data_IF_280392060666
#
_entry.id   IF_280392060666
#
_cell.length_a   1.000
_cell.length_b   1.000
_cell.length_c   1.000
_cell.angle_alpha   90.00
_cell.angle_beta   90.00
_cell.angle_gamma   90.00
#
_symmetry.space_group_name_H-M   'P 1'
#
loop_
_entity.id
_entity.type
_entity.pdbx_description
1 polymer ?
#
# COMPACT_ATOMS: atom_id res chain seq x y z
N UNK A 1 -13.68 18.06 -5.29
CA UNK A 1 -12.82 17.87 -4.40
C UNK A 1 -13.84 17.21 -3.32
N UNK A 2 -13.65 15.56 -2.39
CA UNK A 2 -14.58 15.06 -2.13
C UNK A 2 -14.23 14.98 -0.64
N UNK A 3 -13.90 16.04 0.10
CA UNK A 3 -13.18 16.20 1.58
C UNK A 3 -13.89 15.16 2.51
N UNK A 4 -15.15 14.23 2.11
CA UNK A 4 -15.72 13.09 2.48
C UNK A 4 -14.83 12.24 2.68
N UNK A 5 -14.44 12.09 1.47
CA UNK A 5 -13.28 10.85 1.43
C UNK A 5 -11.74 11.00 1.76
N UNK A 6 -11.80 12.24 2.38
CA UNK A 6 -10.07 12.72 3.06
C UNK A 6 -9.90 12.64 4.58
N UNK A 7 -9.34 11.30 5.31
CA UNK A 7 -9.45 10.98 6.63
C UNK A 7 -8.71 11.85 7.21
N UNK A 8 -7.91 12.88 6.65
CA UNK A 8 -7.67 14.23 7.24
C UNK A 8 -8.27 15.70 7.23
N UNK A 9 -9.37 15.34 6.96
CA UNK A 9 -10.44 16.80 6.94
C UNK A 9 -11.50 16.24 8.04
N UNK A 10 -11.69 17.24 8.26
CA UNK A 10 -13.10 17.68 9.46
C UNK A 10 -14.13 17.27 8.73
N UNK A 11 -14.50 17.20 7.53
CA UNK A 11 -15.71 16.82 6.92
C UNK A 11 -15.71 15.96 6.50
N UNK A 12 -14.56 14.55 7.29
CA UNK A 12 -14.62 13.17 6.66
C UNK A 12 -15.77 12.71 6.98
N UNK A 13 -16.44 11.85 6.02
CA UNK A 13 -17.77 10.83 6.40
C UNK A 13 -17.34 9.45 6.54
N UNK A 14 -16.99 8.53 7.21
CA UNK A 14 -16.67 7.34 7.45
C UNK A 14 -17.50 6.07 6.57
N UNK A 15 -18.93 6.89 7.00
CA UNK A 15 -19.31 6.08 6.32
C UNK A 15 -19.33 5.78 4.74
N UNK A 16 -19.16 6.77 3.90
CA UNK A 16 -18.55 7.29 2.74
C UNK A 16 -17.05 6.93 2.29
N UNK A 17 -16.35 7.33 3.11
CA UNK A 17 -15.03 7.13 2.85
C UNK A 17 -14.31 5.55 3.33
N UNK A 18 -15.02 5.15 3.72
CA UNK A 18 -14.78 3.32 3.97
C UNK A 18 -15.63 2.82 2.75
N UNK A 19 -16.22 3.06 1.96
CA UNK A 19 -17.08 2.26 1.52
C UNK A 19 -16.13 1.48 0.12
N UNK A 20 -16.36 0.14 0.18
CA UNK A 20 -15.87 -0.39 -0.95
C UNK A 20 -16.63 -0.20 -2.45
N UNK A 21 -15.72 -0.10 -3.11
CA UNK A 21 -16.12 -0.07 -4.27
C UNK A 21 -15.37 -0.67 -5.37
N UNK A 22 -14.45 -0.27 -5.67
CA UNK A 22 -13.53 -1.02 -6.94
C UNK A 22 -12.53 -1.80 -6.16
N UNK A 23 -12.87 -1.92 -5.06
CA UNK A 23 -12.13 -2.87 -4.30
C UNK A 23 -13.22 -4.27 -4.48
N UNK A 24 -14.13 -4.26 -4.26
CA UNK A 24 -15.17 -5.18 -4.33
C UNK A 24 -15.44 -5.73 -6.01
N UNK A 25 -15.20 -4.94 -6.99
CA UNK A 25 -15.16 -5.69 -7.99
C UNK A 25 -14.04 -5.94 -8.47
N UNK A 26 -12.68 -5.83 -7.51
CA UNK A 26 -11.19 -6.40 -8.23
C UNK A 26 -11.52 -8.08 -6.60
N UNK A 27 -12.29 -7.52 -6.16
CA UNK A 27 -12.14 -9.20 -5.27
C UNK A 27 -13.07 -10.16 -5.85
N UNK A 28 -14.03 -9.30 -6.59
CA UNK A 28 -14.71 -10.37 -7.56
C UNK A 28 -14.30 -11.12 -8.63
N UNK A 29 -13.77 -10.39 -8.79
CA UNK A 29 -12.55 -10.85 -10.62
C UNK A 29 -11.45 -11.54 -10.53
N UNK A 30 -10.67 -11.55 -9.18
CA UNK A 30 -9.62 -12.30 -8.76
C UNK A 30 -10.24 -13.62 -8.16
N UNK A 31 -11.32 -13.92 -7.83
CA UNK A 31 -12.29 -15.15 -6.89
C UNK A 31 -12.81 -16.23 -8.43
N UNK A 32 -13.43 -15.14 -9.44
CA UNK A 32 -13.75 -15.68 -10.76
C UNK A 32 -12.79 -16.12 -11.29
N UNK A 33 -11.42 -15.49 -11.41
CA UNK A 33 -9.90 -16.02 -12.00
C UNK A 33 -9.74 -17.14 -11.57
N UNK A 34 -9.92 -17.61 -9.94
CA UNK A 34 -9.45 -18.48 -9.47
C UNK A 34 -9.80 -19.84 -10.10
N UNK A 35 -11.63 -19.86 -10.19
CA UNK A 35 -12.59 -20.20 -10.08
C UNK A 35 -12.51 -21.16 -11.66
N UNK A 36 -11.65 -20.12 -12.42
CA UNK A 36 -11.82 -20.69 -13.82
C UNK A 36 -10.84 -21.66 -14.29
N UNK A 37 -9.60 -21.41 -13.21
CA UNK A 37 -7.81 -22.18 -12.79
C UNK A 37 -8.72 -23.43 -12.32
N UNK A 38 -9.53 -23.65 -11.54
CA UNK A 38 -10.11 -25.02 -10.54
C UNK A 38 -10.88 -25.62 -12.31
N UNK A 39 -11.60 -24.75 -12.54
CA UNK A 39 -12.58 -25.60 -13.96
C UNK A 39 -11.81 -26.21 -15.34
N UNK A 40 -10.77 -25.51 -15.47
CA UNK A 40 -9.62 -25.57 -16.96
C UNK A 40 -9.01 -26.99 -16.56
N UNK A 41 -9.09 -28.05 -17.16
CA UNK A 41 -8.21 -29.44 -17.60
C UNK A 41 -7.04 -28.51 -17.59
N UNK A 42 -6.41 -29.56 -16.59
CA UNK A 42 -4.82 -29.49 -16.40
C UNK A 42 -3.88 -29.65 -17.53
N UNK A 43 -3.49 -28.58 -18.46
CA UNK A 43 -2.75 -28.85 -19.79
C UNK A 43 -1.34 -29.25 -19.30
N UNK A 44 -0.71 -30.56 -19.01
CA UNK A 44 0.92 -30.57 -18.77
C UNK A 44 1.56 -29.34 -19.85
N UNK A 45 2.22 -28.27 -19.78
CA UNK A 45 3.16 -27.39 -20.58
C UNK A 45 4.02 -28.18 -20.60
N UNK A 46 4.68 -27.98 -22.28
CA UNK A 46 5.86 -29.01 -22.29
C UNK A 46 6.93 -28.45 -21.17
N UNK A 47 7.63 -29.33 -20.54
CA UNK A 47 9.12 -28.77 -19.79
C UNK A 47 9.74 -27.69 -20.78
N UNK A 48 9.84 -26.33 -20.51
CA UNK A 48 10.22 -25.42 -21.22
C UNK A 48 11.88 -25.48 -20.78
N UNK A 49 12.92 -25.63 -21.98
CA UNK A 49 14.26 -25.23 -22.05
C UNK A 49 14.63 -24.21 -20.94
N UNK A 50 15.77 -24.02 -20.30
CA UNK A 50 16.14 -23.09 -19.20
C UNK A 50 15.76 -21.69 -19.92
N UNK A 51 14.77 -21.26 -19.31
CA UNK A 51 13.99 -20.39 -19.20
C UNK A 51 15.00 -18.98 -18.38
N UNK A 52 15.17 -17.64 -19.06
CA UNK A 52 15.97 -16.62 -18.24
C UNK A 52 15.11 -16.28 -17.13
N UNK A 53 16.15 -16.16 -16.08
CA UNK A 53 15.59 -15.72 -14.85
C UNK A 53 14.44 -14.71 -14.69
N UNK A 54 13.59 -14.66 -14.22
CA UNK A 54 12.05 -14.28 -13.74
C UNK A 54 12.29 -13.11 -13.45
N UNK A 55 12.03 -11.77 -13.91
CA UNK A 55 11.73 -10.22 -13.79
C UNK A 55 11.52 -10.35 -12.07
N UNK A 56 10.44 -11.13 -11.47
CA UNK A 56 10.25 -10.79 -9.96
C UNK A 56 10.18 -12.10 -9.40
N UNK A 57 10.90 -12.34 -7.92
CA UNK A 57 10.09 -13.55 -7.30
C UNK A 57 8.84 -12.44 -6.80
N UNK A 58 7.39 -13.32 -6.42
CA UNK A 58 6.56 -12.48 -5.83
C UNK A 58 6.38 -13.98 -4.36
N UNK A 59 6.57 -12.91 -3.47
CA UNK A 59 6.03 -13.99 -2.44
C UNK A 59 4.67 -13.37 -1.62
N UNK A 60 4.07 -14.56 -1.41
CA UNK A 60 2.89 -14.00 -0.43
C UNK A 60 2.68 -15.07 0.68
N UNK A 61 2.76 -14.18 1.99
CA UNK A 61 2.89 -15.34 3.21
C UNK A 61 1.45 -15.10 3.80
N UNK A 62 1.11 -16.48 4.23
CA UNK A 62 -0.17 -16.32 4.83
C UNK A 62 -0.75 -17.11 6.05
N UNK A 63 -1.36 -16.91 6.97
CA UNK A 63 -1.39 -17.23 8.16
C UNK A 63 -3.10 -17.66 8.28
N UNK A 64 -3.83 -19.03 8.80
CA UNK A 64 -5.17 -19.20 8.80
C UNK A 64 -5.75 -18.00 9.95
N UNK A 65 -6.83 -17.53 9.16
CA UNK A 65 -7.41 -16.53 10.07
C UNK A 65 -8.98 -17.18 10.36
N UNK A 66 -9.08 -17.22 11.55
CA UNK A 66 -10.71 -17.82 11.85
C UNK A 66 -11.97 -16.88 11.03
N UNK A 67 -12.71 -17.77 10.56
CA UNK A 67 -13.91 -17.17 9.69
C UNK A 67 -13.11 -16.00 8.49
N UNK A 68 -12.37 -15.91 7.74
CA UNK A 68 -12.14 -14.87 6.80
C UNK A 68 -11.25 -15.70 5.74
N UNK A 69 -11.12 -15.59 5.06
CA UNK A 69 -10.89 -16.23 3.63
C UNK A 69 -9.90 -15.10 2.31
N UNK A 70 -8.96 -14.55 2.95
CA UNK A 70 -8.83 -12.90 1.89
C UNK A 70 -7.53 -13.96 0.97
N UNK A 71 -6.47 -14.65 1.16
CA UNK A 71 -5.54 -15.07 0.70
C UNK A 71 -5.99 -15.48 -0.69
N UNK A 72 -6.66 -16.27 -0.99
CA UNK A 72 -7.43 -16.71 -2.32
C UNK A 72 -7.94 -15.67 -3.07
N UNK A 73 -8.32 -14.58 -2.55
CA UNK A 73 -8.85 -13.34 -3.57
C UNK A 73 -7.41 -12.27 -3.55
N UNK A 74 -6.38 -12.34 -2.70
CA UNK A 74 -5.04 -11.51 -3.14
C UNK A 74 -4.46 -12.25 -3.90
N UNK A 75 -3.75 -13.72 -4.12
CA UNK A 75 -3.36 -14.47 -4.99
C UNK A 75 -4.52 -14.31 -6.77
N UNK A 76 -5.65 -14.20 -6.30
CA UNK A 76 -6.54 -14.22 -7.62
C UNK A 76 -6.59 -12.88 -8.99
N UNK A 77 -6.39 -12.27 -7.66
CA UNK A 77 -5.75 -10.24 -8.02
C UNK A 77 -4.88 -9.72 -8.47
N UNK A 78 -4.06 -10.90 -7.69
CA UNK A 78 -2.09 -10.62 -7.99
C UNK A 78 -2.25 -11.53 -10.05
N UNK A 79 -2.95 -12.40 -10.23
CA UNK A 79 -2.73 -12.78 -11.32
C UNK A 79 -4.39 -12.57 -12.45
N UNK A 80 -5.05 -12.49 -11.99
CA UNK A 80 -6.51 -12.12 -12.79
C UNK A 80 -6.27 -11.51 -14.26
N UNK A 81 -5.06 -10.46 -14.44
CA UNK A 81 -5.27 -9.81 -15.33
C UNK A 81 -3.80 -9.56 -16.04
N UNK A 82 -3.43 -10.67 -15.87
CA UNK A 82 -1.44 -10.64 -16.33
C UNK A 82 -2.11 -11.48 -17.92
N UNK A 83 -1.64 -11.02 -18.76
CA UNK A 83 -1.42 -11.81 -20.02
C UNK A 83 -0.14 -13.11 -19.55
N UNK A 84 -0.27 -14.01 -20.33
CA UNK A 84 0.89 -15.03 -20.84
C UNK A 84 2.41 -14.69 -20.63
N UNK A 85 2.88 -13.16 -21.26
CA UNK A 85 3.82 -12.98 -21.00
C UNK A 85 4.56 -12.25 -19.42
N UNK A 86 3.20 -11.54 -19.37
CA UNK A 86 3.70 -11.02 -17.81
C UNK A 86 3.58 -11.89 -16.99
N UNK A 87 2.57 -13.19 -17.02
CA UNK A 87 2.75 -13.84 -15.94
C UNK A 87 3.78 -14.70 -15.87
N UNK A 88 4.75 -15.01 -16.91
CA UNK A 88 6.12 -15.58 -17.33
C UNK A 88 7.23 -15.14 -16.51
N UNK A 89 6.86 -13.75 -16.41
CA UNK A 89 8.29 -12.93 -15.71
C UNK A 89 8.45 -12.88 -14.20
N UNK A 90 6.97 -13.77 -13.57
CA UNK A 90 6.71 -13.50 -12.19
C UNK A 90 7.20 -14.94 -11.73
N UNK A 91 7.90 -15.15 -10.43
CA UNK A 91 7.65 -16.55 -10.32
C UNK A 91 7.29 -16.27 -8.43
N UNK A 92 6.01 -17.22 -8.50
CA UNK A 92 5.26 -17.07 -7.10
C UNK A 92 5.62 -18.10 -6.48
N UNK A 93 5.71 -17.73 -4.83
CA UNK A 93 6.19 -18.21 -3.89
C UNK A 93 4.69 -17.92 -3.16
N UNK A 94 3.98 -19.48 -2.67
CA UNK A 94 2.87 -19.19 -1.67
C UNK A 94 3.50 -19.24 -0.28
N UNK A 95 3.25 -19.38 0.84
CA UNK A 95 3.72 -19.39 2.17
C UNK A 95 2.83 -19.81 2.98
N UNK A 96 2.21 -21.11 3.43
CA UNK A 96 1.47 -21.30 4.22
C UNK A 96 2.45 -21.04 5.88
N UNK A 97 2.25 -20.41 6.30
CA UNK A 97 3.38 -20.28 7.90
C UNK A 97 2.83 -20.83 8.96
N UNK A 98 2.46 -22.03 8.88
CA UNK A 98 1.86 -22.39 9.72
C UNK A 98 2.73 -23.86 10.12
N UNK A 99 2.83 -24.08 11.21
CA UNK A 99 3.87 -25.64 11.51
C UNK A 99 3.38 -26.65 11.23
N UNK A 100 2.34 -26.62 11.50
CA UNK A 100 0.99 -28.09 10.49
C UNK A 100 0.38 -27.07 9.50
N UNK A 101 0.81 -27.37 8.41
CA UNK A 101 0.35 -26.62 6.88
C UNK A 101 -1.55 -27.02 6.97
N UNK A 102 -1.72 -28.00 7.13
CA UNK A 102 -3.03 -28.84 7.28
C UNK A 102 -4.12 -27.71 7.54
N UNK A 103 -3.71 -27.00 9.08
CA UNK A 103 -4.68 -26.26 9.66
C UNK A 103 -4.91 -24.77 9.01
N UNK A 104 -4.21 -24.72 7.61
CA UNK A 104 -4.45 -23.44 6.92
C UNK A 104 -5.64 -24.06 5.77
N UNK A 105 -7.00 -23.40 5.79
CA UNK A 105 -7.77 -23.66 4.63
C UNK A 105 -7.41 -23.47 3.26
N UNK A 106 -6.68 -23.23 3.18
CA UNK A 106 -6.16 -23.36 1.38
C UNK A 106 -4.99 -24.43 1.20
N UNK A 107 -4.68 -24.96 2.51
CA UNK A 107 -3.36 -25.83 2.23
C UNK A 107 -4.19 -27.19 1.18
N UNK A 108 -5.66 -27.43 1.30
CA UNK A 108 -6.47 -28.93 0.36
C UNK A 108 -6.77 -28.11 -0.81
N UNK A 109 -6.92 -26.77 -1.03
CA UNK A 109 -7.24 -26.34 -2.17
C UNK A 109 -6.69 -26.34 -3.53
N UNK A 110 -7.34 -26.98 -4.61
CA UNK A 110 -6.91 -27.46 -5.97
C UNK A 110 -6.19 -26.45 -6.49
N UNK A 111 -6.68 -24.99 -5.95
CA UNK A 111 -6.13 -23.74 -7.04
C UNK A 111 -4.15 -23.72 -7.02
N UNK A 112 -4.21 -24.07 -5.47
CA UNK A 112 -2.84 -23.69 -4.92
C UNK A 112 -1.48 -24.09 -5.85
N UNK A 113 -1.85 -24.99 -5.98
CA UNK A 113 -0.32 -25.88 -6.64
C UNK A 113 -0.61 -25.24 -8.35
N UNK A 114 -1.95 -24.72 -8.73
CA UNK A 114 -2.26 -24.32 -9.80
C UNK A 114 -1.59 -22.88 -10.34
N UNK A 115 -1.48 -21.93 -10.11
CA UNK A 115 -1.24 -20.83 -10.04
C UNK A 115 0.21 -20.17 -9.39
N UNK A 116 0.64 -21.09 -8.36
CA UNK A 116 1.87 -21.23 -7.67
C UNK A 116 3.23 -22.21 -8.95
N UNK A 117 4.62 -21.11 -8.36
CA UNK A 117 5.24 -21.74 -9.47
C UNK A 117 6.09 -22.55 -8.22
N UNK A 118 5.72 -22.16 -6.72
CA UNK A 118 6.57 -23.19 -5.85
C UNK A 118 5.49 -22.72 -4.65
N UNK A 119 4.79 -23.68 -4.00
CA UNK A 119 4.10 -23.81 -2.63
C UNK A 119 5.03 -24.15 -1.17
N UNK A 120 5.49 -23.49 -0.45
CA UNK A 120 6.11 -23.37 1.00
C UNK A 120 4.65 -24.14 2.23
N UNK A 121 4.92 -24.95 1.91
CA UNK A 121 3.58 -25.54 3.40
C UNK A 121 4.33 -25.84 4.21
N UNK A 122 4.71 -24.88 5.33
CA UNK A 122 5.18 -24.84 6.47
C UNK A 122 6.78 -24.19 6.65
N UNK A 123 7.57 -25.24 7.18
CA UNK A 123 9.31 -24.56 7.23
C UNK A 123 9.98 -26.18 6.77
N UNK A 124 10.66 -25.82 5.65
CA UNK A 124 11.41 -26.77 4.95
C UNK A 124 12.86 -27.14 6.15
N UNK A 125 13.39 -28.24 6.05
CA UNK A 125 14.66 -28.49 6.73
C UNK A 125 15.29 -27.60 8.16
N UNK A 126 14.08 -27.83 8.83
CA UNK A 126 14.05 -27.31 10.04
C UNK A 126 14.17 -28.75 10.87
N UNK A 127 14.88 -28.56 12.68
CA UNK A 127 14.71 -29.44 12.84
C UNK A 127 13.59 -29.70 13.99
N UNK A 128 13.18 -30.89 14.82
CA UNK A 128 11.51 -30.63 15.69
C UNK A 128 11.79 -29.62 16.92
N UNK A 129 13.03 -29.37 17.37
CA UNK A 129 13.56 -28.68 18.23
C UNK A 129 12.91 -27.05 17.53
N UNK A 130 13.64 -26.99 16.71
CA UNK A 130 13.59 -25.74 16.19
C UNK A 130 11.77 -25.73 15.39
N UNK A 131 11.04 -26.50 15.24
CA UNK A 131 9.66 -26.40 14.90
C UNK A 131 9.02 -25.87 16.19
N UNK A 132 8.78 -26.72 17.03
CA UNK A 132 8.53 -26.22 18.64
C UNK A 132 9.03 -24.75 19.15
N UNK A 133 10.42 -24.35 18.93
CA UNK A 133 10.86 -22.93 18.95
C UNK A 133 9.92 -21.73 18.60
N UNK A 134 9.61 -22.22 17.08
CA UNK A 134 8.71 -21.42 16.01
C UNK A 134 7.07 -21.73 16.57
N UNK A 135 6.56 -23.08 16.96
CA UNK A 135 5.55 -22.37 17.49
C UNK A 135 5.26 -21.76 18.91
N UNK A 136 6.25 -21.30 19.77
CA UNK A 136 6.67 -20.92 20.51
C UNK A 136 6.68 -19.56 20.32
N UNK A 137 6.51 -18.85 18.86
CA UNK A 137 7.62 -17.09 19.13
C UNK A 137 5.89 -16.66 19.33
N UNK A 138 5.78 -15.34 19.64
CA UNK A 138 4.61 -14.37 20.14
C UNK A 138 5.01 -13.87 18.76
N UNK A 139 3.45 -13.40 18.12
CA UNK A 139 2.89 -12.98 17.30
C UNK A 139 3.94 -11.90 16.17
N UNK A 140 4.52 -11.15 17.00
CA UNK A 140 5.73 -10.02 16.22
C UNK A 140 6.45 -10.70 15.79
N UNK A 141 7.07 -11.13 16.61
CA UNK A 141 8.50 -12.34 16.38
C UNK A 141 8.60 -13.17 15.07
N UNK A 142 7.20 -13.98 15.54
CA UNK A 142 6.35 -14.97 14.04
C UNK A 142 6.35 -13.95 12.66
N UNK A 143 5.76 -12.98 13.11
CA UNK A 143 4.96 -12.18 11.56
C UNK A 143 6.72 -12.05 11.24
N UNK A 144 7.59 -11.51 11.61
CA UNK A 144 9.22 -10.84 11.53
C UNK A 144 10.17 -11.90 10.41
N UNK A 145 10.09 -13.16 11.52
CA UNK A 145 10.39 -14.83 11.20
C UNK A 145 9.79 -15.05 9.36
N UNK A 146 8.34 -14.85 9.76
CA UNK A 146 7.82 -15.68 8.13
C UNK A 146 8.30 -15.36 7.06
N UNK A 147 8.10 -13.33 6.99
CA UNK A 147 8.34 -12.44 6.07
C UNK A 147 10.20 -12.52 5.78
N UNK A 148 11.04 -13.19 7.49
CA UNK A 148 12.79 -13.31 6.78
C UNK A 148 12.85 -14.83 5.85
N UNK A 149 12.12 -15.87 6.02
CA UNK A 149 11.55 -16.97 5.36
C UNK A 149 11.44 -16.63 3.93
N UNK A 150 10.42 -15.92 3.98
CA UNK A 150 9.73 -16.15 2.58
C UNK A 150 10.86 -15.16 1.70
N UNK A 151 11.55 -14.23 2.18
CA UNK A 151 12.02 -12.79 1.64
C UNK A 151 13.34 -13.34 1.20
N UNK A 152 13.96 -15.01 2.03
CA UNK A 152 15.02 -15.84 2.03
C UNK A 152 14.89 -16.71 0.35
N UNK A 153 13.57 -17.02 0.77
CA UNK A 153 13.34 -18.46 -0.42
C UNK A 153 12.94 -17.32 -1.80
N UNK A 154 12.64 -16.38 -2.27
CA UNK A 154 12.69 -15.27 -2.84
C UNK A 154 14.01 -14.91 -3.67
N UNK A 155 14.85 -14.74 -2.44
CA UNK A 155 16.19 -14.04 -2.82
C UNK A 155 17.25 -15.33 -3.46
N UNK A 156 16.71 -16.34 -3.38
CA UNK A 156 17.26 -17.57 -3.89
C UNK A 156 16.87 -18.01 -5.19
N UNK A 157 15.88 -17.34 -6.07
CA UNK A 157 15.48 -17.08 -7.33
C UNK A 157 16.33 -16.32 -8.51
N UNK A 158 17.36 -15.99 -7.65
CA UNK A 158 17.79 -14.90 -8.59
C UNK A 158 16.80 -13.95 -9.93
N UNK A 159 16.00 -13.87 -9.07
CA UNK A 159 15.03 -12.72 -9.97
C UNK A 159 16.04 -11.14 -9.70
N UNK A 160 15.80 -10.34 -10.47
CA UNK A 160 16.02 -8.59 -10.45
C UNK A 160 15.27 -8.09 -9.24
N UNK A 161 14.11 -8.44 -9.10
CA UNK A 161 13.34 -7.74 -7.83
C UNK A 161 13.04 -8.82 -7.15
N UNK A 162 12.61 -8.47 -5.78
CA UNK A 162 11.83 -9.54 -4.80
C UNK A 162 10.34 -8.81 -4.26
N UNK A 163 9.04 -9.08 -4.57
CA UNK A 163 7.98 -8.54 -4.55
C UNK A 163 7.54 -9.61 -2.98
N UNK A 164 7.09 -8.64 -2.02
CA UNK A 164 6.69 -9.11 -0.88
C UNK A 164 4.69 -8.73 -0.40
N UNK A 165 4.15 -9.55 -0.37
CA UNK A 165 3.19 -9.14 -0.63
C UNK A 165 1.81 -9.79 0.60
N UNK A 166 1.24 -8.87 1.38
CA UNK A 166 0.25 -9.68 2.60
C UNK A 166 -0.47 -10.11 1.87
N UNK A 167 -1.81 -11.63 2.34
CA UNK A 167 -2.37 -12.45 2.03
C UNK A 167 -4.00 -11.34 2.08
N UNK A 168 -3.80 -10.12 2.50
CA UNK A 168 -5.22 -9.67 2.73
C UNK A 168 -4.90 -8.38 1.90
N UNK A 169 -5.12 -8.10 0.79
CA UNK A 169 -4.74 -7.16 -0.24
C UNK A 169 -5.44 -7.42 -1.37
N UNK A 170 -5.66 -6.57 -2.23
CA UNK A 170 -5.78 -6.79 -3.63
C UNK A 170 -5.43 -5.75 -4.73
N UNK A 171 -4.92 -6.08 -5.49
CA UNK A 171 -3.91 -5.71 -6.96
C UNK A 171 -4.79 -5.27 -7.38
N UNK A 172 -4.99 -3.43 -8.15
CA UNK A 172 -5.54 -3.42 -9.18
C UNK A 172 -5.39 -3.84 -10.88
N UNK A 173 -5.89 -3.49 -11.23
CA UNK A 173 -6.42 -4.00 -12.99
C UNK A 173 -4.49 -3.13 -13.55
N UNK A 174 -3.82 -4.10 -14.23
CA UNK A 174 -2.53 -3.20 -14.85
C UNK A 174 -1.91 -3.27 -13.86
N UNK A 175 -1.63 -3.87 -12.67
CA UNK A 175 -0.39 -3.81 -11.40
C UNK A 175 1.04 -3.44 -12.10
N UNK A 176 1.07 -4.39 -12.39
CA UNK A 176 2.49 -4.84 -13.27
C UNK A 176 3.00 -4.19 -13.76
N UNK A 177 2.66 -3.68 -14.72
CA UNK A 177 3.32 -2.87 -15.57
C UNK A 177 3.50 -1.50 -15.16
N UNK A 178 2.55 -1.49 -14.20
CA UNK A 178 2.93 0.07 -13.40
C UNK A 178 3.96 -0.26 -12.37
N UNK A 179 4.30 -1.45 -11.69
CA UNK A 179 5.21 -1.48 -10.80
C UNK A 179 6.48 -1.49 -11.70
N UNK A 180 6.68 -2.07 -13.02
CA UNK A 180 7.28 -2.18 -13.63
C UNK A 180 8.47 -0.79 -14.24
N UNK A 181 7.64 0.20 -14.42
CA UNK A 181 7.58 1.78 -14.67
C UNK A 181 7.79 2.36 -13.67
N UNK A 182 7.50 2.07 -12.42
CA UNK A 182 7.75 2.61 -11.39
C UNK A 182 9.22 2.38 -10.92
N UNK A 183 9.13 1.07 -10.99
CA UNK A 183 11.18 0.69 -10.94
C UNK A 183 11.84 1.26 -11.94
N UNK A 184 11.52 1.57 -13.30
CA UNK A 184 12.44 2.15 -13.78
C UNK A 184 12.86 3.87 -13.79
N UNK A 185 11.60 4.15 -13.39
CA UNK A 185 11.57 5.41 -12.78
C UNK A 185 12.75 5.48 -11.35
N UNK A 186 12.29 4.62 -10.27
CA UNK A 186 12.72 4.51 -9.33
C UNK A 186 15.07 4.61 -9.41
N UNK A 187 14.93 3.14 -10.73
CA UNK A 187 16.64 3.10 -10.40
C UNK A 187 17.03 4.21 -11.12
N UNK A 188 16.57 4.93 -12.32
CA UNK A 188 17.17 6.48 -13.29
C UNK A 188 17.04 6.55 -12.19
N UNK A 189 16.45 7.53 -11.11
CA UNK A 189 16.08 8.46 -10.32
C UNK A 189 17.06 8.49 -8.83
N UNK A 190 17.02 6.88 -8.12
CA UNK A 190 17.27 6.81 -7.02
C UNK A 190 18.91 6.34 -7.27
N UNK A 191 19.28 6.43 -8.56
CA UNK A 191 20.91 5.99 -8.95
C UNK A 191 21.41 4.68 -8.42
N UNK A 192 20.07 3.82 -8.40
CA UNK A 192 20.99 2.41 -7.76
C UNK A 192 20.95 2.84 -6.12
N UNK A 193 20.83 3.66 -5.55
CA UNK A 193 20.67 3.77 -4.30
C UNK A 193 19.26 3.80 -3.03
N UNK A 194 18.68 2.91 -3.31
CA UNK A 194 17.15 2.92 -2.79
C UNK A 194 16.78 1.57 -1.72
N UNK A 195 16.15 1.59 -1.24
CA UNK A 195 15.82 0.35 -0.54
C UNK A 195 14.61 -0.44 -0.81
N UNK A 196 13.71 -0.17 -1.40
CA UNK A 196 12.37 -0.80 -1.50
C UNK A 196 11.63 0.39 -2.35
N UNK A 197 10.43 -0.18 -2.98
CA UNK A 197 9.20 0.56 -3.81
C UNK A 197 7.83 0.05 -2.54
N UNK A 198 7.13 0.68 -1.87
CA UNK A 198 6.01 0.48 -1.50
C UNK A 198 4.72 0.96 -2.39
N UNK A 199 3.90 -0.57 -2.66
CA UNK A 199 2.72 -0.41 -3.17
C UNK A 199 1.79 -0.14 -2.34
N UNK A 200 1.70 0.09 -1.40
CA UNK A 200 0.14 0.36 -0.81
C UNK A 200 0.51 1.73 0.13
N UNK A 201 -0.12 2.88 0.55
CA UNK A 201 -0.28 3.79 1.83
C UNK A 201 -1.65 4.00 2.27
N UNK A 202 -1.70 4.50 3.40
CA UNK A 202 -2.67 4.95 3.95
C UNK A 202 -3.13 6.13 3.95
N UNK A 203 -3.62 7.25 3.60
CA UNK A 203 -3.58 8.62 3.42
C UNK A 203 -4.11 9.16 4.92
N UNK A 204 -4.33 8.26 5.91
CA UNK A 204 -4.57 8.55 7.65
C UNK A 204 -2.90 9.26 7.62
N UNK A 205 -1.74 8.82 7.09
CA UNK A 205 -0.80 8.93 7.68
C UNK A 205 -0.42 10.65 6.98
N UNK A 206 -1.35 10.74 5.79
CA UNK A 206 -0.12 11.76 5.34
C UNK A 206 -1.20 12.97 5.93
N UNK A 207 -1.19 13.13 7.47
CA UNK A 207 -1.69 15.09 8.14
C UNK A 207 -0.94 15.66 7.46
N UNK A 208 -1.38 16.78 8.31
CA UNK A 208 -0.62 18.07 8.92
C UNK A 208 1.05 18.00 9.35
N UNK A 209 2.25 17.14 8.67
CA UNK A 209 3.31 16.92 9.34
C UNK A 209 4.25 17.99 9.17
N UNK A 210 4.90 17.91 10.43
CA UNK A 210 6.35 19.05 10.44
C UNK A 210 6.84 19.16 9.49
N UNK A 211 7.30 17.78 8.78
CA UNK A 211 8.27 18.28 7.19
C UNK A 211 7.38 19.07 6.13
N UNK A 212 6.32 19.55 5.96
CA UNK A 212 5.79 20.75 4.88
C UNK A 212 5.62 21.89 5.97
N UNK A 213 6.18 22.17 6.86
CA UNK A 213 5.92 23.18 7.89
C UNK A 213 6.30 24.14 6.89
N UNK A 214 7.04 24.81 5.76
CA UNK A 214 7.49 25.78 5.10
C UNK A 214 6.31 26.13 4.21
N UNK A 215 5.70 24.86 3.55
CA UNK A 215 4.56 25.30 2.70
C UNK A 215 3.45 25.48 3.60
N UNK A 216 3.12 24.88 4.63
CA UNK A 216 1.54 25.51 5.50
C UNK A 216 2.16 27.20 5.81
N UNK A 217 3.34 27.19 6.52
CA UNK A 217 3.74 28.60 6.47
C UNK A 217 3.24 29.62 5.21
N UNK A 218 3.98 29.34 3.92
CA UNK A 218 3.37 30.04 2.63
C UNK A 218 1.78 29.91 2.51
N UNK A 219 1.45 29.23 2.88
CA UNK A 219 -0.06 29.32 2.27
C UNK A 219 -1.09 29.71 3.36
N UNK A 220 -0.66 29.91 4.61
CA UNK A 220 -1.21 30.57 5.73
C UNK A 220 -0.97 32.06 5.66
N UNK A 221 0.29 32.52 4.81
CA UNK A 221 0.67 33.93 4.40
C UNK A 221 0.03 34.39 3.69
N UNK A 222 -0.27 33.57 2.49
CA UNK A 222 -1.50 34.09 1.37
C UNK A 222 -2.14 34.04 1.74
N UNK A 223 -2.88 33.94 2.83
CA UNK A 223 -4.52 33.63 3.24
C UNK A 223 -4.98 35.02 3.83
N UNK A 224 -3.60 35.42 4.30
CA UNK A 224 -3.32 36.75 5.37
C UNK A 224 -3.14 37.84 4.51
N UNK A 225 -1.71 37.91 3.67
CA UNK A 225 -1.48 38.65 3.09
C UNK A 225 -2.63 39.30 1.71
N UNK A 226 -2.83 38.25 0.57
CA UNK A 226 -3.32 38.88 -0.32
C UNK A 226 -4.66 39.30 0.40
N UNK A 227 -5.57 38.90 1.08
CA UNK A 227 -6.95 39.83 1.12
C UNK A 227 -6.93 40.83 1.79
N UNK A 228 -5.64 41.24 2.63
CA UNK A 228 -5.30 42.49 3.51
C UNK A 228 -4.92 43.34 2.29
N UNK A 229 -4.09 42.97 1.50
CA UNK A 229 -3.47 43.72 0.35
C UNK A 229 -4.15 44.51 -0.29
N UNK A 230 -5.68 43.04 -1.27
CA UNK A 230 -6.88 43.74 -2.06
C UNK A 230 -7.92 44.56 -1.14
N UNK A 231 -8.22 44.35 0.38
CA UNK A 231 -8.64 45.27 1.38
C UNK A 231 -8.04 46.88 1.28
N UNK A 232 -6.31 46.68 1.44
CA UNK A 232 -6.22 47.88 0.91
C UNK A 232 -6.31 48.68 0.20
N UNK A 233 -6.07 47.97 -1.22
CA UNK A 233 -5.92 48.47 -2.25
C UNK A 233 -7.49 48.82 -2.77
N UNK A 234 -8.24 48.13 -2.66
CA UNK A 234 -9.77 48.66 -3.30
C UNK A 234 -10.55 49.62 -2.26
N UNK A 235 -9.60 49.83 -1.44
CA UNK A 235 -10.31 51.61 0.08
C UNK A 235 -9.29 52.32 -0.54
N UNK A 236 -7.93 52.27 -1.37
CA UNK A 236 -7.08 53.31 -1.76
C UNK A 236 -7.45 53.55 -2.94
N UNK A 237 -8.12 53.08 -3.85
CA UNK A 237 -8.48 53.37 -5.34
C UNK A 237 -9.62 53.47 -5.43
N UNK A 238 -10.91 53.37 -4.54
CA UNK A 238 -11.88 53.43 -5.01
C UNK A 238 -12.68 53.83 -3.78
N UNK A 239 -12.78 55.12 -4.13
CA UNK A 239 -13.22 55.93 -3.35
C UNK A 239 -14.54 56.22 -2.24
N UNK A 240 -15.61 55.33 -2.92
CA UNK A 240 -16.91 55.08 -2.59
C UNK A 240 -16.86 53.45 -1.65
N UNK A 241 -15.81 52.81 -1.76
CA UNK A 241 -15.35 51.71 -0.99
C UNK A 241 -14.93 52.06 0.71
N UNK A 242 -14.90 53.32 0.59
CA UNK A 242 -14.19 53.93 2.11
C UNK A 242 -14.76 53.78 2.95
N UNK A 243 -16.14 53.83 3.14
CA UNK A 243 -17.60 53.79 4.17
C UNK A 243 -17.27 52.51 4.04
N UNK A 244 -17.67 51.37 3.38
CA UNK A 244 -17.77 50.15 4.15
C UNK A 244 -16.79 49.07 4.06
N UNK A 245 -15.59 49.71 3.97
CA UNK A 245 -14.14 48.93 4.26
C UNK A 245 -13.90 50.34 5.66
N UNK A 246 -14.59 50.51 6.62
CA UNK A 246 -14.29 51.12 7.44
C UNK A 246 -13.07 51.04 8.20
N UNK A 247 -12.57 50.86 9.45
CA UNK A 247 -11.25 50.44 10.18
C UNK A 247 -11.83 49.26 10.92
N UNK A 248 -13.23 49.55 11.24
CA UNK A 248 -13.85 48.20 12.17
C UNK A 248 -14.13 47.49 11.29
N UNK A 249 -14.50 47.42 10.14
CA UNK A 249 -14.53 46.04 9.23
C UNK A 249 -13.46 45.30 8.57
N UNK A 250 -12.04 46.49 8.60
CA UNK A 250 -10.88 45.94 8.17
C UNK A 250 -10.36 45.16 9.22
N UNK A 251 -10.64 45.68 11.01
CA UNK A 251 -10.48 44.62 11.88
C UNK A 251 -10.65 43.44 12.30
N UNK A 252 -12.33 43.83 11.36
CA UNK A 252 -12.94 42.17 11.18
C UNK A 252 -12.70 40.76 10.99
N UNK A 253 -12.39 41.77 9.64
CA UNK A 253 -11.78 40.99 8.30
C UNK A 253 -10.49 40.45 9.00
N UNK A 254 -9.31 40.93 9.06
CA UNK A 254 -8.31 40.56 9.39
C UNK A 254 -8.47 39.84 11.14
N UNK A 255 -9.08 40.06 11.81
CA UNK A 255 -9.26 39.54 13.39
C UNK A 255 -10.09 38.10 13.24
N UNK A 256 -10.86 38.41 12.66
CA UNK A 256 -11.67 36.89 12.58
C UNK A 256 -12.13 36.00 11.26
N UNK A 257 -12.28 37.06 10.27
CA UNK A 257 -12.95 36.21 8.54
C UNK A 257 -11.69 35.70 8.06
N UNK A 258 -10.43 35.85 7.82
CA UNK A 258 -9.34 35.77 7.93
C UNK A 258 -8.59 34.10 8.47
N UNK A 259 -8.76 34.73 9.77
CA UNK A 259 -8.01 33.19 10.77
C UNK A 259 -9.27 32.11 10.63
N UNK A 260 -10.51 32.42 10.41
CA UNK A 260 -11.64 31.54 10.08
C UNK A 260 -11.37 30.72 8.68
N UNK A 261 -10.67 31.99 7.18
CA UNK A 261 -10.44 30.96 6.49
C UNK A 261 -9.44 30.09 6.60
N UNK A 262 -8.08 30.67 6.93
CA UNK A 262 -6.93 29.64 7.46
C UNK A 262 -7.64 28.22 8.21
N UNK A 263 -8.86 28.65 9.11
CA UNK A 263 -8.65 27.30 10.09
C UNK A 263 -10.05 26.22 8.60
N UNK A 264 -10.56 27.00 8.43
CA UNK A 264 -11.19 26.36 6.83
C UNK A 264 -10.10 25.65 5.80
N UNK A 265 -9.08 26.28 5.66
CA UNK A 265 -7.89 25.77 4.60
C UNK A 265 -7.38 24.18 5.50
N UNK A 266 -6.68 24.24 7.07
CA UNK A 266 -6.69 23.26 7.59
C UNK A 266 -7.71 22.08 7.56
N UNK A 267 -8.79 22.78 8.50
CA UNK A 267 -9.77 22.19 7.94
C UNK A 267 -10.58 20.80 6.89
N UNK A 268 -10.21 21.26 5.58
CA UNK A 268 -10.83 20.94 4.54
C UNK A 268 -9.94 19.81 4.30
N UNK A 269 -8.59 19.38 5.08
CA UNK A 269 -7.74 18.10 4.89
C UNK A 269 -6.78 18.11 3.83
N UNK A 270 -5.52 18.05 4.62
CA UNK A 270 -4.20 17.79 3.77
C UNK A 270 -4.02 17.18 2.56
N UNK A 271 -5.10 15.80 2.48
CA UNK A 271 -5.19 14.85 1.25
C UNK A 271 -5.94 15.65 0.07
N UNK A 272 -6.68 16.45 0.16
CA UNK A 272 -7.31 17.27 -0.27
C UNK A 272 -7.13 18.23 -0.72
N UNK A 273 -6.13 19.19 -0.14
CA UNK A 273 -5.49 20.26 -0.84
C UNK A 273 -4.13 20.10 -1.38
N UNK A 274 -3.51 18.82 -0.93
CA UNK A 274 -1.99 18.20 -1.78
C UNK A 274 -2.03 17.34 -1.23
N UNK A 275 -2.90 16.34 -2.35
CA UNK A 275 -2.70 15.18 -2.60
C UNK A 275 -1.40 14.45 -2.94
N UNK A 276 -0.42 13.26 -3.03
CA UNK A 276 0.47 13.26 -3.20
C UNK A 276 0.09 12.93 -4.60
N UNK A 277 0.87 13.78 -5.71
CA UNK A 277 1.18 13.66 -7.06
C UNK A 277 1.52 11.86 -7.51
N UNK A 278 0.64 12.16 -8.67
CA UNK A 278 0.34 10.61 -9.43
C UNK A 278 2.16 10.10 -9.92
N UNK A 279 2.47 8.78 -10.00
CA UNK A 279 3.24 7.95 -9.67
C UNK A 279 4.40 7.81 -8.77
N UNK A 280 4.93 7.90 -8.88
CA UNK A 280 6.56 7.09 -7.84
C UNK A 280 6.56 8.85 -7.14
N UNK A 281 6.47 8.92 -5.56
CA UNK A 281 7.35 9.57 -4.91
C UNK A 281 8.00 9.56 -3.74
N UNK A 282 9.00 10.35 -3.56
CA UNK A 282 9.92 10.08 -2.30
C UNK A 282 8.93 9.86 -1.10
N UNK A 283 9.28 8.72 0.16
CA UNK A 283 8.43 8.22 0.96
C UNK A 283 8.34 9.22 2.45
N UNK A 284 6.87 10.10 2.61
CA UNK A 284 7.68 10.61 3.53
C UNK A 284 8.17 9.67 5.26
N UNK A 285 8.18 10.40 6.10
CA UNK A 285 8.64 10.06 7.34
C UNK A 285 7.23 9.21 7.86
N UNK A 286 7.60 8.17 8.92
CA UNK A 286 6.58 7.38 9.08
C UNK A 286 5.33 6.37 8.75
N UNK A 287 5.80 6.37 7.12
CA UNK A 287 5.09 5.28 6.32
C UNK A 287 4.72 4.37 7.13
N UNK A 288 3.69 3.71 7.46
CA UNK A 288 3.62 2.54 7.45
C UNK A 288 3.10 1.51 6.46
N UNK A 289 3.17 0.51 7.03
CA UNK A 289 2.55 -1.20 6.52
C UNK A 289 3.37 -1.82 5.86
N UNK A 290 3.76 -2.99 5.87
CA UNK A 290 3.89 -3.35 4.72
C UNK A 290 3.65 -4.76 3.86
N UNK A 291 2.20 -4.32 3.45
CA UNK A 291 0.96 -4.79 2.76
C UNK A 291 1.60 -4.72 0.97
N UNK A 292 2.65 -4.39 0.81
CA UNK A 292 2.93 -4.29 -0.24
C UNK A 292 4.67 -4.11 -1.14
N UNK A 293 5.61 -4.22 -0.54
CA UNK A 293 6.96 -4.06 -1.17
C UNK A 293 7.36 -4.71 -2.20
N UNK A 294 8.64 -4.33 -3.04
CA UNK A 294 9.51 -4.35 -3.66
C UNK A 294 10.59 -4.17 -3.39
N UNK A 295 11.86 -5.02 -3.44
CA UNK A 295 13.28 -4.80 -2.86
C UNK A 295 13.79 -5.29 -4.64
N UNK A 296 15.03 -4.59 -4.54
CA UNK A 296 16.28 -4.55 -5.51
C UNK A 296 16.72 -6.24 -5.04
N UNK A 297 17.01 -6.88 -5.96
CA UNK A 297 17.53 -8.00 -5.79
C UNK A 297 18.56 -7.54 -4.30
N UNK A 298 19.50 -6.87 -5.01
CA UNK A 298 21.11 -6.58 -4.28
C UNK A 298 20.34 -6.20 -2.99
N UNK A 299 19.87 -6.02 -2.38
CA UNK A 299 19.29 -5.32 -0.87
C UNK A 299 18.44 -6.37 -0.40
N UNK A 300 18.15 -7.65 -1.21
CA UNK A 300 17.62 -9.10 -0.30
C UNK A 300 18.55 -9.54 0.89
N UNK A 301 19.61 -9.73 0.88
CA UNK A 301 20.51 -10.40 1.81
C UNK A 301 20.99 -9.62 3.04
N UNK A 302 20.56 -8.16 2.71
CA UNK A 302 20.94 -6.55 3.45
C UNK A 302 20.06 -6.88 4.74
N UNK A 303 18.96 -7.00 3.73
CA UNK A 303 17.44 -6.74 4.62
C UNK A 303 17.41 -8.01 5.85
N UNK A 304 17.64 -9.32 5.11
CA UNK A 304 17.55 -10.68 5.86
C UNK A 304 18.08 -10.69 6.80
N UNK A 305 19.73 -10.37 6.95
CA UNK A 305 20.12 -10.23 7.76
C UNK A 305 19.61 -9.02 9.40
N UNK A 306 19.11 -8.16 8.73
CA UNK A 306 18.82 -7.08 9.54
C UNK A 306 17.65 -7.49 10.44
N UNK A 307 17.02 -8.42 9.94
CA UNK A 307 15.57 -8.91 10.31
C UNK A 307 16.42 -9.89 10.98
N UNK A 308 17.20 -11.00 10.96
CA UNK A 308 18.13 -11.96 11.68
C UNK A 308 18.39 -11.06 12.94
N UNK A 309 19.32 -10.13 12.90
CA UNK A 309 19.54 -9.57 14.40
C UNK A 309 18.87 -9.11 15.37
N UNK A 310 17.74 -7.83 14.61
CA UNK A 310 16.84 -7.35 15.45
C UNK A 310 16.17 -8.63 16.27
N UNK A 311 15.40 -9.79 15.35
CA UNK A 311 14.64 -10.25 15.66
C UNK A 311 12.94 -10.28 16.04
N UNK A 312 12.81 -9.44 16.98
CA UNK A 312 11.42 -8.69 17.38
C UNK A 312 11.06 -7.50 16.75
N UNK A 313 9.99 -7.59 16.29
CA UNK A 313 9.76 -6.00 15.77
C UNK A 313 8.91 -5.49 15.01
N UNK A 314 8.31 -4.73 14.32
CA UNK A 314 6.88 -4.48 13.35
C UNK A 314 7.64 -3.96 11.96
N UNK A 315 7.79 -5.28 10.81
CA UNK A 315 8.15 -5.10 9.51
C UNK A 315 8.40 -3.91 8.77
N UNK A 316 7.35 -3.11 8.94
CA UNK A 316 7.83 -1.78 8.42
C UNK A 316 8.99 -0.88 8.94
N UNK A 317 8.58 -0.98 10.59
CA UNK A 317 9.50 0.25 11.37
C UNK A 317 10.57 -0.61 11.24
N UNK A 318 11.04 -2.06 11.47
CA UNK A 318 12.13 -2.40 10.88
C UNK A 318 12.76 -2.22 9.40
N UNK A 319 12.27 -2.16 8.95
CA UNK A 319 12.71 -1.48 7.46
C UNK A 319 13.12 0.33 7.67
N UNK A 320 12.22 0.53 8.21
CA UNK A 320 12.35 2.22 8.52
C UNK A 320 13.87 2.75 9.22
N UNK A 321 13.76 2.08 10.12
CA UNK A 321 15.35 2.20 10.98
C UNK A 321 16.49 1.48 10.17
N UNK A 322 16.39 0.77 9.50
CA UNK A 322 17.43 0.08 8.32
C UNK A 322 17.88 1.10 7.07
N UNK A 323 17.33 2.22 7.03
CA UNK A 323 16.65 3.06 5.58
C UNK A 323 17.65 4.02 6.28
N UNK A 324 18.57 4.42 5.65
CA UNK A 324 19.62 5.45 5.73
C UNK A 324 19.30 5.35 4.21
N UNK A 325 18.86 4.83 3.52
CA UNK A 325 18.70 5.07 2.12
C UNK A 325 17.54 5.61 1.43
N UNK A 326 17.50 6.10 0.21
CA UNK A 326 16.40 6.74 -0.03
C UNK A 326 14.78 5.44 -0.51
N UNK A 327 13.76 5.86 -0.52
CA UNK A 327 12.50 5.32 -0.38
C UNK A 327 11.61 5.57 -1.28
N UNK A 328 10.63 5.00 -1.64
CA UNK A 328 9.85 5.44 -2.62
C UNK A 328 8.73 4.90 -2.55
N UNK A 329 7.66 5.31 -2.93
CA UNK A 329 5.94 4.59 -2.81
C UNK A 329 5.53 5.50 -4.28
N UNK A 330 4.38 3.81 -4.76
CA UNK A 330 3.92 4.39 -5.78
C UNK A 330 2.33 3.49 -5.45
N UNK A 331 1.68 4.95 -5.07
CA UNK A 331 0.70 4.78 -4.11
C UNK A 331 -0.76 4.15 -4.71
N UNK A 332 -1.17 3.55 -5.88
CA UNK A 332 -1.91 3.11 -6.07
C UNK A 332 -2.55 1.83 -6.51
N UNK A 333 -1.51 1.14 -6.53
CA UNK A 333 -1.14 -0.35 -6.52
C UNK A 333 -2.12 -1.30 -6.10
N UNK A 334 -1.76 -1.06 -4.61
CA UNK A 334 -2.82 -2.05 -3.93
C UNK A 334 -3.45 -1.68 -2.56
N UNK A 335 -4.77 -2.26 -2.11
CA UNK A 335 -5.61 -1.93 -1.02
C UNK A 335 -5.81 -3.15 -0.31
N UNK A 336 -5.76 -2.81 0.81
CA UNK A 336 -5.93 -3.79 2.21
C UNK A 336 -7.08 -3.91 2.32
N UNK A 337 -8.08 -4.99 2.15
CA UNK A 337 -9.13 -5.95 2.40
C UNK A 337 -9.74 -6.23 3.80
N UNK A 338 -8.70 -6.95 4.40
CA UNK A 338 -8.71 -7.20 5.90
C UNK A 338 -9.61 -6.90 7.09
N UNK A 339 -10.48 -7.33 7.34
CA UNK A 339 -11.59 -7.14 8.16
C UNK A 339 -11.05 -7.00 9.77
N UNK A 340 -10.41 -8.36 9.87
CA UNK A 340 -9.89 -9.63 10.76
C UNK A 340 -8.40 -9.54 10.66
N UNK A 341 -7.98 -9.28 11.41
CA UNK A 341 -6.59 -9.75 11.59
C UNK A 341 -5.85 -10.99 12.36
N UNK A 342 -5.28 -11.62 11.60
CA UNK A 342 -4.18 -12.65 12.81
C UNK A 342 -3.80 -11.99 13.80
N UNK A 343 -3.76 -11.11 14.07
CA UNK A 343 -3.35 -10.48 15.58
C UNK A 343 -4.53 -10.01 16.45
N UNK A 344 -5.80 -10.67 16.14
CA UNK A 344 -6.84 -10.19 17.15
C UNK A 344 -8.09 -9.62 15.78
N UNK A 345 -8.82 -8.87 16.79
CA UNK A 345 -9.73 -7.68 16.45
C UNK A 345 -9.05 -6.78 17.04
N UNK A 346 -7.95 -5.99 16.76
CA UNK A 346 -7.97 -4.67 17.98
C UNK A 346 -8.63 -3.47 17.65
N UNK A 347 -9.51 -3.31 18.52
CA UNK A 347 -10.37 -1.90 18.69
C UNK A 347 -9.18 -0.98 19.99
N UNK A 348 -7.81 -1.32 19.59
CA UNK A 348 -7.40 -0.17 20.26
C UNK A 348 -7.70 1.17 20.38
N UNK A 349 -6.10 1.78 21.14
CA UNK A 349 -6.73 3.60 20.99
C UNK A 349 -6.48 4.09 19.36
N UNK A 350 -5.84 3.40 18.45
CA UNK A 350 -6.13 3.74 17.62
C UNK A 350 -7.32 3.84 16.76
N UNK A 351 -8.01 2.54 16.79
CA UNK A 351 -9.39 2.12 16.17
C UNK A 351 -10.24 3.75 16.40
N UNK A 352 -11.11 3.71 15.18
CA UNK A 352 -11.85 5.16 15.10
C UNK A 352 -13.01 4.86 14.58
N UNK A 353 -14.27 5.62 14.50
CA UNK A 353 -15.40 5.20 13.53
C UNK A 353 -15.93 3.98 14.17
N UNK A 354 -15.99 2.91 14.83
CA UNK A 354 -16.37 1.87 14.86
C UNK A 354 -15.31 0.80 13.83
N UNK A 355 -14.68 0.82 13.72
CA UNK A 355 -13.57 0.39 12.85
C UNK A 355 -12.27 -0.46 13.60
N UNK A 356 -11.92 -1.30 13.92
CA UNK A 356 -10.51 -2.47 13.63
C UNK A 356 -9.66 -1.62 13.06
N UNK A 357 -8.41 -1.44 13.78
CA UNK A 357 -6.65 -1.17 13.12
C UNK A 357 -6.81 -1.30 11.95
N UNK A 358 -7.38 -2.72 11.63
CA UNK A 358 -7.18 -3.32 10.24
C UNK A 358 -7.89 -2.47 9.65
N UNK A 359 -9.21 -2.75 9.73
CA UNK A 359 -10.15 -2.09 8.54
C UNK A 359 -9.87 -0.65 8.50
N UNK A 360 -9.16 0.02 8.92
CA UNK A 360 -8.71 1.54 8.72
C UNK A 360 -7.29 1.69 7.66
N UNK A 361 -6.55 0.43 7.75
CA UNK A 361 -5.55 0.60 7.04
C UNK A 361 -6.21 0.33 5.36
N UNK A 362 -6.36 2.12 4.86
CA UNK A 362 -7.57 2.49 4.23
C UNK A 362 -6.67 3.50 2.71
N UNK A 363 -6.51 2.58 2.07
CA UNK A 363 -6.19 3.44 0.47
C UNK A 363 -7.27 4.10 0.08
N UNK A 364 -8.02 5.35 0.26
CA UNK A 364 -8.69 5.90 -0.33
C UNK A 364 -8.96 6.37 -2.06
N UNK A 365 -7.78 6.60 -2.50
CA UNK A 365 -7.55 7.00 -3.58
C UNK A 365 -7.59 5.45 -5.05
N UNK A 366 -7.52 4.41 -4.18
CA UNK A 366 -7.71 2.94 -5.11
C UNK A 366 -9.15 2.80 -5.37
N UNK A 367 -9.64 3.44 -4.37
CA UNK A 367 -11.25 3.37 -4.39
C UNK A 367 -12.05 4.10 -5.68
N UNK A 368 -11.34 5.54 -6.53
CA UNK A 368 -11.36 6.33 -7.01
C UNK A 368 -11.25 5.57 -8.55
N UNK A 369 -10.59 4.25 -8.56
CA UNK A 369 -9.93 3.63 -9.74
C UNK A 369 -11.16 3.80 -10.48
N UNK A 370 -11.42 3.79 -12.27
CA UNK A 370 -12.32 3.51 -12.82
C UNK A 370 -11.93 1.97 -13.97
N UNK A 371 -12.93 1.02 -13.86
CA UNK A 371 -12.48 0.22 -14.28
C UNK A 371 -12.13 0.23 -15.91
N UNK A 372 -13.18 0.79 -16.71
CA UNK A 372 -13.14 0.80 -18.18
C UNK A 372 -11.75 1.85 -18.39
N UNK A 373 -11.62 3.09 -18.03
CA UNK A 373 -10.19 3.56 -18.26
C UNK A 373 -8.85 2.94 -17.60
N UNK A 374 -8.95 2.07 -16.53
CA UNK A 374 -7.90 1.00 -16.73
C UNK A 374 -7.89 0.07 -17.69
N UNK A 375 -8.73 -0.64 -18.13
CA UNK A 375 -8.88 -1.53 -19.35
C UNK A 375 -7.96 -1.14 -20.21
N UNK A 376 -8.83 0.40 -20.53
CA UNK A 376 -8.24 0.95 -21.63
C UNK A 376 -6.45 1.48 -21.97
N UNK A 377 -6.28 1.57 -20.96
CA UNK A 377 -4.71 2.14 -20.22
C UNK A 377 -3.96 0.67 -20.92
N UNK A 378 -4.22 -0.12 -19.83
CA UNK A 378 -3.88 -1.84 -20.15
C UNK A 378 -3.13 -1.65 -21.34
N UNK A 379 -4.59 -2.07 -22.46
CA UNK A 379 -4.94 -1.85 -23.62
C UNK A 379 -3.86 -1.77 -24.81
N UNK A 380 -3.37 -0.24 -24.89
CA UNK A 380 -2.42 0.35 -24.93
C UNK A 380 -1.17 -0.15 -24.86
N UNK A 381 -0.44 -0.30 -23.68
CA UNK A 381 1.17 -0.78 -23.51
C UNK A 381 1.09 -2.19 -23.95
N UNK A 382 -0.24 -2.95 -24.43
CA UNK A 382 0.22 -4.36 -25.19
C UNK A 382 -1.03 -4.26 -26.20
N UNK A 383 0.04 -3.67 -27.57
CA UNK A 383 -0.61 -3.49 -28.78
C UNK A 383 -0.66 -4.85 -29.54
#
# INVERSE_FOLDING_TARGET
MYNYRDPTSWFFDPSRGYLQSYSALRQHEANTFINAVVESPVVEEPAVEESPPPKFCVGVVTVAREGARYFRTTVGSLLADLDPTSRAQIHLILFLAHTDPSQHPAYSEPWLHRVADRVLAGYEKVTAEELERIRKMEFREKGSFDYRVLLRECGKVGAEYVGMVEDDVVLMEGWFERVVRALEWVERNGRGEWLYLRLFYTEEFLGWNSEEWPQYLFWSLVWVVVPTICLLTLRYHHPPLRHPLSNQATAISCGLCIPLCILLFFSAGRVSLFPLPAGVNPMPEFGCCSQGLVFPQSKVQEIVNWYEERKIGLTDVMLEELAEKKQYISGRSLRHVGRRSSKGDDYGEAAKYHRTVAEKLWNFEFELNDKEALHRENSYLHP
#
